data_IF_253747887729
#
_entry.id   IF_253747887729
#
_cell.length_a   1.000
_cell.length_b   1.000
_cell.length_c   1.000
_cell.angle_alpha   90.00
_cell.angle_beta   90.00
_cell.angle_gamma   90.00
#
_symmetry.space_group_name_H-M   'P 1'
#
loop_
_entity.id
_entity.type
_entity.pdbx_description
1 polymer ?
#
# COMPACT_ATOMS: atom_id res chain seq x y z
N UNK A 1 -18.65 22.05 7.75
CA UNK A 1 -17.35 20.77 7.37
C UNK A 1 -15.91 21.28 7.20
N UNK A 2 -15.26 21.71 6.85
CA UNK A 2 -14.21 22.09 6.46
C UNK A 2 -13.89 20.63 5.30
N UNK A 3 -13.57 21.41 4.20
CA UNK A 3 -13.28 20.58 3.23
C UNK A 3 -12.20 19.80 3.25
N UNK A 4 -11.89 18.60 2.77
CA UNK A 4 -10.77 17.61 2.53
C UNK A 4 -10.49 18.07 0.96
N UNK A 5 -9.02 18.03 0.88
CA UNK A 5 -8.20 17.67 -0.29
C UNK A 5 -7.29 16.99 -0.68
N UNK A 6 -7.58 16.03 -1.58
CA UNK A 6 -6.60 15.37 -2.50
C UNK A 6 -5.68 15.89 -3.23
N UNK A 7 -4.19 15.20 -2.70
CA UNK A 7 -3.46 15.64 -3.45
C UNK A 7 -2.78 14.49 -4.08
N UNK A 8 -2.30 14.35 -5.20
CA UNK A 8 -1.46 13.29 -5.52
C UNK A 8 0.38 13.58 -5.94
N UNK A 9 1.20 12.74 -5.79
CA UNK A 9 2.40 12.80 -5.77
C UNK A 9 3.10 13.70 -5.22
N UNK A 10 2.91 13.66 -3.94
CA UNK A 10 3.28 14.59 -2.71
C UNK A 10 4.89 13.93 -2.27
N UNK A 11 6.06 15.17 -2.17
CA UNK A 11 6.70 14.97 -1.91
C UNK A 11 6.97 14.97 -0.12
N UNK A 12 7.67 13.57 0.59
CA UNK A 12 8.18 13.23 1.81
C UNK A 12 8.73 13.29 1.93
N UNK A 13 9.13 13.87 2.83
CA UNK A 13 11.09 13.75 3.19
C UNK A 13 12.23 14.52 2.06
N UNK A 14 12.98 14.20 2.31
CA UNK A 14 14.16 14.51 1.06
C UNK A 14 14.15 13.96 -0.54
N UNK A 15 13.38 12.18 -0.49
CA UNK A 15 13.94 11.96 -1.69
C UNK A 15 12.61 10.77 -1.87
N UNK A 16 11.54 11.02 -0.94
CA UNK A 16 10.26 10.36 -1.71
C UNK A 16 9.40 11.04 -1.92
N UNK A 17 8.63 10.35 -2.89
CA UNK A 17 6.94 10.66 -3.34
C UNK A 17 5.97 9.66 -3.05
N UNK A 18 5.02 9.80 -2.20
CA UNK A 18 3.76 9.33 -2.27
C UNK A 18 2.43 9.48 -2.91
N UNK A 19 1.91 8.80 -3.28
CA UNK A 19 0.91 8.34 -4.51
C UNK A 19 -0.33 9.37 -4.19
N UNK A 20 -1.21 9.41 -2.82
CA UNK A 20 -2.26 10.02 -2.26
C UNK A 20 -2.19 10.70 -1.54
N UNK A 21 -2.55 11.93 -0.96
CA UNK A 21 -2.65 12.36 0.41
C UNK A 21 -3.71 13.59 0.74
N UNK A 22 -4.58 12.78 1.68
CA UNK A 22 -6.33 13.86 1.47
C UNK A 22 -5.99 14.26 3.22
N UNK A 23 -5.56 15.71 3.05
CA UNK A 23 -5.39 16.95 3.64
C UNK A 23 -6.79 17.62 4.16
N UNK A 24 -6.91 18.22 5.75
CA UNK A 24 -7.38 19.02 5.66
C UNK A 24 -7.52 20.58 5.85
N UNK A 25 -5.98 20.95 5.03
CA UNK A 25 -5.89 22.51 4.75
C UNK A 25 -5.51 22.17 3.09
N UNK A 26 -5.52 23.28 2.65
CA UNK A 26 -5.34 23.50 1.20
C UNK A 26 -3.60 23.08 0.34
N UNK A 27 -3.19 22.75 1.71
CA UNK A 27 -1.46 22.36 1.71
C UNK A 27 -1.38 21.54 2.63
N UNK A 28 -1.07 19.79 1.78
CA UNK A 28 -0.45 18.98 2.73
C UNK A 28 0.49 19.42 3.97
N UNK A 29 0.70 19.39 5.25
CA UNK A 29 1.79 19.25 5.93
C UNK A 29 1.58 18.39 6.79
N UNK A 30 3.41 17.75 7.28
CA UNK A 30 3.04 16.80 7.49
C UNK A 30 3.39 16.98 9.25
N UNK A 31 2.99 18.00 10.00
CA UNK A 31 2.69 18.96 11.16
C UNK A 31 1.16 18.85 10.95
N UNK A 32 0.14 18.24 10.30
CA UNK A 32 -1.41 18.17 10.28
C UNK A 32 -1.70 16.79 10.40
N UNK A 33 -2.45 16.25 11.04
CA UNK A 33 -2.74 14.95 11.10
C UNK A 33 -3.60 14.62 9.79
N UNK A 34 -2.90 14.39 8.60
CA UNK A 34 -3.24 14.50 7.20
C UNK A 34 -3.23 12.52 7.21
N UNK A 35 -4.01 11.61 5.52
CA UNK A 35 -4.04 10.39 5.04
C UNK A 35 -2.71 10.61 4.29
N UNK A 36 -1.98 9.30 4.47
CA UNK A 36 -1.05 9.25 3.38
C UNK A 36 -0.93 7.90 3.09
N UNK A 37 -1.25 7.85 1.76
CA UNK A 37 -1.44 6.80 0.65
C UNK A 37 -0.37 6.70 -0.20
N UNK A 38 0.59 5.30 -0.43
CA UNK A 38 1.16 4.57 -1.50
C UNK A 38 0.47 3.14 -2.02
N UNK A 39 0.44 3.36 -3.54
CA UNK A 39 -0.74 2.39 -3.88
C UNK A 39 0.20 1.48 -4.37
N UNK A 40 0.01 0.06 -4.66
CA UNK A 40 0.62 -0.60 -5.35
C UNK A 40 -0.20 -1.46 -6.26
N UNK A 41 0.04 -1.66 -7.36
CA UNK A 41 -0.52 -2.34 -8.55
C UNK A 41 -0.16 -4.04 -7.95
N UNK A 42 -1.01 -4.94 -7.54
CA UNK A 42 -0.86 -6.43 -7.93
C UNK A 42 -1.32 -7.38 -8.87
N UNK A 43 -0.48 -7.83 -9.49
CA UNK A 43 -1.06 -8.53 -10.89
C UNK A 43 -0.58 -9.80 -11.56
N UNK A 44 0.89 -10.12 -10.39
CA UNK A 44 1.19 -10.99 -10.51
C UNK A 44 0.65 -12.58 -9.70
N UNK A 45 0.08 -13.62 -10.41
CA UNK A 45 -0.44 -14.70 -9.84
C UNK A 45 0.81 -15.18 -8.95
N UNK A 46 0.71 -15.78 -7.30
CA UNK A 46 0.72 -16.33 -6.24
C UNK A 46 1.67 -17.77 -7.12
N UNK A 47 2.52 -18.25 -6.80
CA UNK A 47 3.39 -19.27 -7.05
C UNK A 47 2.98 -20.44 -6.10
N UNK A 48 2.12 -20.28 -5.16
CA UNK A 48 2.10 -21.36 -4.21
C UNK A 48 0.42 -21.28 -3.28
N UNK A 49 -0.01 -20.05 -4.28
CA UNK A 49 -1.68 -20.08 -3.50
C UNK A 49 -2.32 -19.90 -4.73
N UNK A 50 -3.29 -20.61 -4.83
CA UNK A 50 -4.33 -20.70 -6.09
C UNK A 50 -5.48 -19.48 -5.66
N UNK A 51 -5.71 -18.25 -6.50
CA UNK A 51 -7.02 -17.42 -6.76
C UNK A 51 -6.44 -16.14 -6.42
N UNK A 52 -5.10 -16.35 -5.77
CA UNK A 52 -3.94 -14.82 -5.12
C UNK A 52 -3.12 -14.85 -6.00
N UNK A 53 -3.19 -12.98 -6.24
CA UNK A 53 -2.40 -12.11 -6.79
C UNK A 53 -1.34 -11.88 -5.56
N UNK A 54 -0.05 -11.67 -6.06
CA UNK A 54 1.35 -11.51 -4.53
C UNK A 54 1.47 -10.60 -5.00
N UNK A 55 2.63 -9.41 -4.34
CA UNK A 55 3.42 -8.29 -4.66
C UNK A 55 4.74 -8.72 -3.61
N UNK A 56 5.76 -8.16 -3.88
CA UNK A 56 6.24 -7.41 -5.65
C UNK A 56 6.16 -8.67 -6.22
N UNK A 57 6.55 -8.17 -7.35
CA UNK A 57 7.03 -9.24 -8.53
C UNK A 57 8.27 -9.04 -8.73
N UNK A 58 9.21 -8.37 -8.73
CA UNK A 58 10.39 -8.33 -7.78
C UNK A 58 11.01 -7.74 -7.03
N UNK A 59 12.67 -7.96 -7.05
CA UNK A 59 12.97 -7.10 -5.74
C UNK A 59 13.17 -5.65 -5.77
N UNK A 60 12.41 -4.82 -4.55
CA UNK A 60 11.78 -3.49 -4.88
C UNK A 60 12.52 -2.42 -3.65
N UNK A 61 14.37 -2.23 -3.94
CA UNK A 61 14.07 -1.28 -2.51
C UNK A 61 13.41 -0.02 -2.58
N UNK A 62 12.98 0.86 -3.28
CA UNK A 62 11.69 1.96 -3.68
C UNK A 62 10.62 1.47 -3.22
N UNK A 63 10.06 0.28 -2.88
CA UNK A 63 8.90 -0.51 -2.09
C UNK A 63 9.35 -0.32 -1.07
N UNK A 64 10.58 -0.80 -0.27
CA UNK A 64 10.81 -0.68 1.06
C UNK A 64 10.94 1.21 1.47
N UNK A 65 11.46 1.80 0.93
CA UNK A 65 11.77 2.76 0.93
C UNK A 65 10.80 3.78 1.21
N UNK A 66 9.62 3.31 0.81
CA UNK A 66 7.95 3.80 0.76
C UNK A 66 7.51 3.49 2.15
N UNK A 67 7.88 2.42 2.26
CA UNK A 67 7.58 1.46 3.73
C UNK A 67 8.00 2.26 5.10
N UNK A 68 8.92 2.54 4.97
CA UNK A 68 9.63 3.31 6.15
C UNK A 68 9.18 4.75 6.02
N UNK A 69 9.30 5.26 5.17
CA UNK A 69 8.68 6.82 4.87
C UNK A 69 7.04 6.95 5.61
N UNK A 70 6.15 5.67 5.17
CA UNK A 70 4.60 5.20 6.00
C UNK A 70 4.76 5.08 7.39
N UNK A 71 6.04 4.39 8.01
CA UNK A 71 6.38 4.09 9.45
C UNK A 71 6.29 5.28 9.91
N UNK A 72 7.96 6.34 9.14
CA UNK A 72 7.51 7.82 9.93
C UNK A 72 6.32 9.03 9.99
N UNK A 73 5.69 9.15 8.86
CA UNK A 73 4.53 9.09 9.32
C UNK A 73 3.69 8.94 10.03
N UNK A 74 3.48 8.28 10.08
CA UNK A 74 2.50 7.15 11.32
C UNK A 74 3.32 7.44 12.58
N UNK A 75 4.49 7.47 12.95
CA UNK A 75 5.48 8.03 13.99
C UNK A 75 4.75 9.20 14.53
N UNK A 76 4.90 9.94 13.60
CA UNK A 76 4.41 11.62 13.26
C UNK A 76 3.03 12.24 13.60
N UNK A 77 2.77 11.13 13.69
CA UNK A 77 0.27 11.47 14.09
C UNK A 77 -0.60 11.54 13.08
N UNK A 78 0.31 11.08 11.69
CA UNK A 78 -0.93 11.22 10.98
C UNK A 78 -1.36 9.48 10.70
N UNK A 79 -1.98 9.41 9.50
CA UNK A 79 -2.94 7.99 9.47
C UNK A 79 -2.03 7.52 7.86
N UNK A 80 -1.49 6.37 8.07
CA UNK A 80 -0.43 6.09 6.65
C UNK A 80 -1.15 4.46 6.11
N UNK A 81 -1.11 4.52 4.91
CA UNK A 81 -1.95 3.49 4.30
C UNK A 81 -0.73 2.91 3.00
N UNK A 82 -0.73 1.93 3.24
CA UNK A 82 -0.47 1.47 1.85
C UNK A 82 -1.52 0.49 1.19
N UNK A 83 -1.98 1.05 0.02
CA UNK A 83 -3.43 0.40 -0.61
C UNK A 83 -2.33 -0.17 -1.62
N UNK A 84 -3.14 -2.11 -1.88
CA UNK A 84 -3.00 -2.77 -2.53
C UNK A 84 -4.47 -2.74 -3.60
N UNK A 85 -3.62 -2.91 -4.87
CA UNK A 85 -4.52 -2.43 -5.94
C UNK A 85 -4.94 -3.89 -6.95
N UNK A 86 -5.37 -4.92 -6.70
CA UNK A 86 -5.64 -6.12 -7.46
C UNK A 86 -6.27 -5.99 -8.77
N UNK A 87 -5.23 -6.01 -9.38
CA UNK A 87 -5.64 -5.65 -10.45
C UNK A 87 -6.06 -7.11 -11.74
N UNK A 88 -6.10 -8.16 -11.36
CA UNK A 88 -6.59 -9.17 -11.47
C UNK A 88 -8.14 -9.84 -11.48
N UNK A 89 -8.84 -10.00 -12.66
CA UNK A 89 -10.19 -10.66 -12.57
C UNK A 89 -10.32 -11.53 -12.14
N UNK A 90 -9.12 -12.67 -12.12
CA UNK A 90 -9.51 -14.53 -11.83
C UNK A 90 -8.68 -14.67 -10.08
N UNK A 91 -8.61 -13.61 -10.00
CA UNK A 91 -8.09 -13.59 -8.49
C UNK A 91 -9.08 -12.98 -7.34
N UNK A 92 -8.92 -13.65 -6.30
CA UNK A 92 -10.32 -12.82 -4.95
C UNK A 92 -9.15 -12.64 -3.45
N UNK A 93 -7.74 -12.79 -3.59
CA UNK A 93 -7.17 -12.07 -2.27
C UNK A 93 -5.37 -11.24 -2.95
N UNK A 94 -4.92 -10.91 -2.35
CA UNK A 94 -3.56 -10.62 -1.97
C UNK A 94 -2.82 -11.34 -1.10
N UNK A 95 -1.62 -11.30 -1.80
CA UNK A 95 -0.36 -12.06 -0.50
C UNK A 95 0.72 -11.15 -1.05
N UNK A 96 1.71 -11.73 -0.55
CA UNK A 96 3.53 -10.99 -0.89
C UNK A 96 4.36 -12.28 -1.26
N UNK A 97 5.18 -11.72 -1.93
CA UNK A 97 5.97 -12.79 -2.54
C UNK A 97 6.80 -12.95 -2.04
N UNK A 98 7.09 -13.37 -0.74
CA UNK A 98 8.49 -13.60 0.06
C UNK A 98 10.14 -14.31 -0.57
N UNK A 99 9.42 -15.18 -1.28
CA UNK A 99 10.63 -16.04 -2.09
C UNK A 99 10.99 -14.51 -3.18
N UNK A 100 10.49 -13.90 -3.57
CA UNK A 100 11.36 -12.92 -4.49
C UNK A 100 11.81 -11.78 -3.66
N UNK A 101 11.12 -11.11 -2.34
CA UNK A 101 11.48 -10.14 -1.79
C UNK A 101 11.45 -10.25 -0.79
N UNK A 102 12.43 -10.81 0.09
CA UNK A 102 11.97 -11.36 1.82
C UNK A 102 11.90 -10.19 2.78
N UNK A 103 13.30 -8.91 2.11
CA UNK A 103 13.42 -7.85 2.88
C UNK A 103 11.77 -6.48 2.70
N UNK A 104 11.12 -6.63 1.55
CA UNK A 104 9.68 -6.32 1.44
C UNK A 104 9.72 -7.00 2.74
N UNK A 105 8.96 -8.19 2.30
CA UNK A 105 8.10 -8.75 3.20
C UNK A 105 8.15 -8.24 5.07
N UNK A 106 9.73 -8.57 5.30
CA UNK A 106 9.92 -7.97 6.79
C UNK A 106 9.86 -6.44 6.60
N UNK A 107 10.14 -5.94 6.42
CA UNK A 107 9.06 -4.23 6.05
C UNK A 107 8.17 -4.19 6.39
N UNK A 108 7.45 -4.71 5.07
CA UNK A 108 5.45 -5.15 5.75
C UNK A 108 5.27 -5.23 6.87
N UNK A 109 5.70 -6.40 7.78
CA UNK A 109 5.10 -6.81 8.76
C UNK A 109 5.75 -6.15 10.02
N UNK A 110 7.08 -4.96 10.10
CA UNK A 110 7.23 -4.09 10.85
C UNK A 110 6.30 -2.98 9.96
N UNK A 111 5.89 -2.38 9.08
CA UNK A 111 5.49 -1.73 9.41
C UNK A 111 3.61 -1.45 9.66
N UNK A 112 3.25 -2.68 9.33
CA UNK A 112 1.91 -3.46 10.43
C UNK A 112 1.70 -3.09 11.30
N UNK A 113 2.81 -3.69 12.02
CA UNK A 113 3.31 -3.62 13.61
C UNK A 113 3.26 -1.88 14.14
N UNK A 114 4.03 -1.30 13.47
CA UNK A 114 4.07 0.24 13.53
C UNK A 114 2.50 1.16 13.35
N UNK A 115 1.63 0.00 12.78
CA UNK A 115 -0.22 0.75 13.05
C UNK A 115 0.01 1.38 11.39
N UNK A 116 0.93 1.05 10.44
CA UNK A 116 0.38 1.46 8.83
C UNK A 116 -0.52 0.48 8.21
N UNK A 117 -1.82 1.12 7.92
CA UNK A 117 -3.02 0.69 7.48
C UNK A 117 -2.78 -0.30 6.05
N UNK A 118 -2.87 -1.40 5.67
CA UNK A 118 -2.93 -2.36 5.04
C UNK A 118 -4.39 -2.47 4.05
N UNK A 119 -4.32 -2.14 3.03
CA UNK A 119 -6.00 -2.04 2.76
C UNK A 119 -6.14 -2.71 1.41
N UNK A 120 -6.69 -3.51 0.67
CA UNK A 120 -6.73 -4.14 -0.87
C UNK A 120 -8.38 -3.81 -1.22
N UNK A 121 -8.16 -3.60 -2.45
CA UNK A 121 -9.44 -3.29 -3.08
C UNK A 121 -9.21 -4.29 -4.65
N UNK A 122 -10.26 -4.63 -5.52
CA UNK A 122 -10.24 -5.77 -6.62
C UNK A 122 -10.49 -4.00 -7.49
N UNK A 123 -9.81 -4.50 -8.63
CA UNK A 123 -10.48 -3.33 -9.75
C UNK A 123 -11.65 -3.92 -10.20
N UNK A 124 -12.58 -3.08 -10.35
CA UNK A 124 -13.57 -3.46 -11.21
C UNK A 124 -14.15 -2.75 -12.76
N UNK A 125 -14.22 -3.79 -13.86
CA UNK A 125 -14.35 -3.26 -15.11
C UNK A 125 -15.83 -3.82 -15.47
N UNK A 126 -16.15 -2.60 -16.40
CA UNK A 126 -17.70 -2.80 -16.48
C UNK A 126 -17.62 -1.66 -18.47
N UNK A 127 -17.90 -2.87 -19.28
CA UNK A 127 -17.37 -2.24 -20.48
C UNK A 127 -15.99 -1.67 -20.45
N UNK A 128 -16.31 -0.44 -21.06
CA UNK A 128 -14.79 0.45 -21.23
C UNK A 128 -14.29 1.32 -19.65
N UNK A 129 -15.13 0.99 -18.56
CA UNK A 129 -14.97 1.60 -17.03
C UNK A 129 -14.58 1.35 -15.96
N UNK A 130 -13.57 1.89 -16.15
CA UNK A 130 -12.88 0.95 -14.37
C UNK A 130 -13.09 2.16 -13.36
N UNK A 131 -12.85 0.97 -12.07
CA UNK A 131 -14.00 1.67 -10.78
C UNK A 131 -13.03 1.12 -9.83
N UNK A 132 -13.12 1.36 -8.70
CA UNK A 132 -12.66 0.57 -7.46
C UNK A 132 -13.80 -0.76 -7.06
N UNK A 133 -13.45 -1.44 -7.00
CA UNK A 133 -14.14 -2.68 -6.63
C UNK A 133 -14.53 -3.17 -5.30
N UNK A 134 -14.84 -4.45 -4.79
CA UNK A 134 -14.68 -4.76 -3.26
C UNK A 134 -13.19 -4.85 -2.83
N UNK A 135 -13.26 -4.71 -1.34
CA UNK A 135 -12.53 -5.01 -0.34
C UNK A 135 -12.35 -7.24 -0.71
N UNK A 136 -11.27 -6.95 -0.69
CA UNK A 136 -10.29 -8.40 -0.23
C UNK A 136 -9.50 -8.72 0.37
N UNK A 137 -9.63 -9.77 0.88
CA UNK A 137 -8.65 -10.57 1.63
C UNK A 137 -6.95 -10.41 1.63
N UNK A 138 -6.40 -10.50 2.72
CA UNK A 138 -4.97 -9.84 2.67
C UNK A 138 -4.48 -11.04 3.12
N UNK A 139 -3.41 -11.63 2.66
CA UNK A 139 -2.46 -12.79 2.79
C UNK A 139 -1.44 -12.60 3.69
N UNK A 140 -0.90 -12.00 4.96
CA UNK A 140 0.25 -10.77 5.49
C UNK A 140 1.54 -12.62 5.76
N UNK A 141 2.70 -11.88 5.17
CA UNK A 141 3.60 -13.24 4.99
C UNK A 141 4.02 -13.19 6.61
N UNK A 142 3.85 -14.99 6.45
CA UNK A 142 4.62 -15.60 7.77
C UNK A 142 6.11 -14.71 8.12
N UNK A 143 5.57 -14.69 9.20
CA UNK A 143 7.31 -14.65 10.32
C UNK A 143 8.28 -15.74 9.76
N UNK A 144 9.62 -15.87 9.14
CA UNK A 144 10.37 -16.76 9.35
C UNK A 144 10.95 -16.81 10.70
N UNK A 145 10.75 -18.39 10.99
CA UNK A 145 11.20 -18.54 12.68
C UNK A 145 12.53 -19.05 12.34
N UNK A 146 13.39 -17.58 13.60
CA UNK A 146 14.66 -17.63 14.05
C UNK A 146 15.15 -18.99 14.26
#
# INVERSE_FOLDING_TARGET
>A
KKGQHVHREIKVGDRSRLDIVIAGEERPDENNGDVYIEVKNVTMLSSVVSDRADFPDAVTERGRKHLRELIRLKKMGHRAVLFLLLGRSDCNSVGFAQEIDPAYCEALLEAAEEGVEIISHKLAFRGSRMRLGEEVPIDLPTQIPV
#
